data_IF_307920425359
#
_entry.id   IF_307920425359
#
_cell.length_a   1.000
_cell.length_b   1.000
_cell.length_c   1.000
_cell.angle_alpha   90.00
_cell.angle_beta   90.00
_cell.angle_gamma   90.00
#
_symmetry.space_group_name_H-M   'P 1'
#
loop_
_entity.id
_entity.type
_entity.pdbx_description
1 polymer ?
#
# COMPACT_ATOMS: atom_id res chain seq x y z
N UNK A 1 -86.03 -17.37 -9.84
CA UNK A 1 -84.79 -18.46 -9.83
C UNK A 1 -83.82 -18.02 -10.89
N UNK A 2 -82.83 -16.95 -10.63
CA UNK A 2 -81.83 -16.75 -11.66
C UNK A 2 -80.58 -17.69 -10.89
N UNK A 3 -80.00 -18.05 -12.09
CA UNK A 3 -78.62 -18.97 -12.17
C UNK A 3 -77.55 -18.04 -12.68
N UNK A 4 -76.81 -17.72 -11.62
CA UNK A 4 -75.49 -16.65 -11.65
C UNK A 4 -74.54 -17.82 -12.42
N UNK A 5 -74.04 -17.46 -13.47
CA UNK A 5 -73.31 -18.51 -13.90
C UNK A 5 -71.84 -17.84 -13.54
N UNK A 6 -70.85 -18.77 -13.28
CA UNK A 6 -68.89 -18.94 -13.01
C UNK A 6 -68.74 -18.75 -14.01
N UNK A 7 -68.01 -17.63 -14.79
CA UNK A 7 -67.32 -17.71 -15.82
C UNK A 7 -67.02 -15.76 -15.68
N UNK A 8 -65.34 -15.70 -15.54
CA UNK A 8 -64.99 -14.63 -16.08
C UNK A 8 -63.86 -14.01 -15.40
N UNK A 9 -62.90 -14.12 -14.22
CA UNK A 9 -61.90 -14.02 -13.46
C UNK A 9 -60.60 -14.24 -14.18
N UNK A 10 -60.38 -13.70 -15.45
CA UNK A 10 -59.14 -13.79 -16.14
C UNK A 10 -58.14 -12.61 -15.19
N UNK A 11 -57.15 -12.86 -14.06
CA UNK A 11 -56.18 -11.96 -13.58
C UNK A 11 -55.77 -11.34 -14.60
N UNK A 12 -55.24 -10.47 -15.08
CA UNK A 12 -54.21 -9.85 -15.24
C UNK A 12 -52.95 -10.15 -14.60
N UNK A 13 -51.88 -10.83 -14.74
CA UNK A 13 -50.98 -10.88 -14.01
C UNK A 13 -50.08 -9.94 -14.55
N UNK A 14 -49.91 -8.57 -13.78
CA UNK A 14 -48.76 -7.86 -14.26
C UNK A 14 -47.45 -8.65 -13.35
N UNK A 15 -46.30 -9.20 -14.29
CA UNK A 15 -45.10 -9.50 -14.45
C UNK A 15 -44.41 -8.04 -14.37
N UNK A 16 -44.28 -7.72 -12.98
CA UNK A 16 -43.45 -6.62 -12.64
C UNK A 16 -42.07 -7.24 -12.71
N UNK A 17 -41.63 -6.74 -13.96
CA UNK A 17 -40.11 -7.15 -14.05
C UNK A 17 -38.90 -6.03 -12.92
N UNK A 18 -38.69 -6.83 -11.81
CA UNK A 18 -37.55 -6.02 -11.50
C UNK A 18 -36.48 -6.05 -12.50
N UNK A 19 -36.35 -4.72 -13.09
CA UNK A 19 -35.04 -3.88 -13.25
C UNK A 19 -33.89 -4.23 -12.59
N UNK A 20 -32.85 -5.29 -11.95
CA UNK A 20 -31.74 -5.28 -11.31
C UNK A 20 -31.43 -4.26 -11.90
N UNK A 21 -31.11 -2.61 -11.61
CA UNK A 21 -30.23 -1.65 -12.32
C UNK A 21 -28.73 -2.22 -11.49
N UNK A 22 -28.01 -2.93 -12.56
CA UNK A 22 -26.53 -3.12 -12.07
C UNK A 22 -26.39 -2.00 -11.61
N UNK A 23 -25.33 -1.85 -10.31
CA UNK A 23 -25.13 0.01 -9.91
C UNK A 23 -23.62 -0.12 -10.69
N UNK A 24 -23.67 1.21 -11.63
CA UNK A 24 -22.01 0.92 -12.56
C UNK A 24 -21.13 0.46 -11.04
N UNK A 25 -20.09 -0.65 -11.66
CA UNK A 25 -19.17 -0.44 -10.52
C UNK A 25 -18.19 0.26 -10.98
N UNK A 26 -18.10 1.48 -9.81
CA UNK A 26 -17.31 2.44 -9.97
C UNK A 26 -15.41 1.76 -10.13
N UNK A 27 -15.82 1.77 -11.33
CA UNK A 27 -14.19 1.33 -12.24
C UNK A 27 -13.65 2.95 -11.72
N UNK A 28 -12.57 2.87 -11.02
CA UNK A 28 -11.15 3.30 -10.23
C UNK A 28 -10.34 2.93 -11.52
N UNK A 29 -11.03 3.68 -12.68
CA UNK A 29 -10.20 4.21 -14.11
C UNK A 29 -9.13 5.28 -14.18
N UNK A 30 -9.01 5.52 -13.06
CA UNK A 30 -7.85 6.64 -12.73
C UNK A 30 -6.29 6.12 -11.45
N UNK A 31 -5.58 5.28 -12.04
CA UNK A 31 -4.87 4.68 -11.04
C UNK A 31 -4.09 5.82 -10.05
N UNK A 32 -3.90 5.22 -8.77
CA UNK A 32 -2.89 6.06 -7.97
C UNK A 32 -1.70 6.24 -7.83
N UNK A 33 -1.23 7.36 -7.54
CA UNK A 33 0.10 7.54 -7.96
C UNK A 33 1.22 6.94 -7.47
N UNK A 34 0.66 6.02 -5.75
CA UNK A 34 1.83 5.30 -5.09
C UNK A 34 1.09 4.36 -4.67
N UNK A 35 2.06 3.56 -3.95
CA UNK A 35 1.84 2.74 -2.79
C UNK A 35 3.21 2.86 -1.85
N UNK A 36 2.70 3.81 -0.74
CA UNK A 36 4.30 4.44 0.53
C UNK A 36 4.21 2.77 1.61
N UNK A 37 5.59 2.44 1.58
CA UNK A 37 6.03 1.54 2.84
C UNK A 37 6.84 2.38 3.33
N UNK A 38 6.52 2.19 4.80
CA UNK A 38 7.05 3.25 5.90
C UNK A 38 7.38 2.02 7.59
N UNK A 39 8.02 2.99 8.21
CA UNK A 39 7.63 2.07 9.31
C UNK A 39 6.47 2.56 10.15
N UNK A 40 6.50 1.60 11.53
CA UNK A 40 4.98 2.02 12.09
C UNK A 40 5.42 3.10 13.30
N UNK A 41 6.96 3.89 13.14
CA UNK A 41 7.13 4.35 14.12
C UNK A 41 6.56 5.99 14.19
N UNK A 42 5.74 6.21 15.34
CA UNK A 42 4.78 7.00 15.43
C UNK A 42 4.89 8.63 15.27
N UNK A 43 6.78 8.70 15.34
CA UNK A 43 7.69 10.04 14.98
C UNK A 43 7.13 10.55 14.08
N UNK A 44 7.09 9.70 12.68
CA UNK A 44 7.41 9.96 11.57
C UNK A 44 5.69 9.92 10.46
N UNK A 45 4.84 9.95 11.20
CA UNK A 45 3.57 9.52 11.20
C UNK A 45 3.00 10.96 10.22
N UNK A 46 3.07 11.74 10.80
CA UNK A 46 2.99 13.11 10.24
C UNK A 46 3.98 13.88 8.73
N UNK A 47 5.42 13.65 9.45
CA UNK A 47 6.46 13.51 8.50
C UNK A 47 6.19 12.55 6.77
N UNK A 48 5.81 11.34 7.06
CA UNK A 48 5.72 10.60 5.61
C UNK A 48 4.28 11.36 5.24
N UNK A 49 3.60 12.00 5.34
CA UNK A 49 1.69 12.16 5.19
C UNK A 49 2.77 13.42 4.58
N UNK A 50 3.39 14.36 5.12
CA UNK A 50 3.88 15.87 4.71
C UNK A 50 4.45 15.54 3.21
N UNK A 51 5.56 14.81 3.41
CA UNK A 51 5.91 14.48 1.75
C UNK A 51 5.41 13.89 0.99
N UNK A 52 4.42 13.03 1.50
CA UNK A 52 3.94 12.67 -0.10
C UNK A 52 2.71 14.22 -0.21
N UNK A 53 2.09 14.57 0.70
CA UNK A 53 1.37 15.64 0.38
C UNK A 53 2.43 17.05 -0.67
N UNK A 54 3.50 17.26 -0.33
CA UNK A 54 4.02 18.00 -0.80
C UNK A 54 4.60 17.89 -2.30
N UNK A 55 4.48 16.50 -3.00
CA UNK A 55 4.16 15.83 -4.15
C UNK A 55 3.42 15.65 -5.11
N UNK A 56 2.23 16.75 -4.24
CA UNK A 56 0.76 16.45 -4.98
C UNK A 56 0.01 15.46 -5.21
N UNK A 57 0.42 14.50 -4.53
CA UNK A 57 -0.22 12.82 -3.75
C UNK A 57 -1.04 13.04 -2.44
N UNK A 58 -1.64 13.61 -2.02
CA UNK A 58 -2.49 13.85 -0.68
C UNK A 58 -3.57 12.77 -1.41
N UNK A 59 -4.03 11.68 -0.48
CA UNK A 59 -5.28 10.86 -1.18
C UNK A 59 -5.31 9.85 -3.18
N UNK A 60 -3.48 10.00 -2.74
CA UNK A 60 -3.63 9.69 -4.25
C UNK A 60 -2.79 8.30 -3.96
N UNK A 61 -2.58 7.88 -2.84
CA UNK A 61 -1.41 6.58 -2.36
C UNK A 61 -1.85 5.74 -1.42
N UNK A 62 -1.87 4.61 -1.71
CA UNK A 62 -2.31 3.17 -0.55
C UNK A 62 -0.79 3.25 0.34
N UNK A 63 -0.97 2.92 1.30
CA UNK A 63 0.30 2.84 2.38
C UNK A 63 0.32 1.26 3.15
N UNK A 64 1.27 1.21 3.39
CA UNK A 64 1.53 -0.31 4.10
C UNK A 64 2.75 0.47 5.03
N UNK A 65 2.09 -0.26 6.41
CA UNK A 65 3.01 0.36 7.69
C UNK A 65 3.29 -0.78 8.41
N UNK A 66 4.71 -1.00 8.68
CA UNK A 66 5.60 -2.16 9.63
C UNK A 66 6.72 -1.85 10.02
N UNK A 67 7.27 -2.53 11.25
CA UNK A 67 8.52 -2.07 11.82
C UNK A 67 9.57 -2.73 10.75
N UNK A 68 9.93 -1.15 10.79
CA UNK A 68 11.48 -1.39 9.90
C UNK A 68 10.85 -0.30 8.43
N UNK A 69 9.79 -0.92 7.73
CA UNK A 69 8.99 -0.49 6.95
C UNK A 69 9.94 -1.15 5.37
N UNK A 70 10.73 -0.84 4.82
CA UNK A 70 11.45 -1.93 3.91
C UNK A 70 12.15 -2.89 4.63
N UNK A 71 13.25 -2.47 5.24
CA UNK A 71 13.81 -3.61 6.40
C UNK A 71 12.93 -4.61 7.20
N UNK A 72 11.45 -4.13 6.94
CA UNK A 72 10.75 -5.29 7.79
C UNK A 72 10.27 -6.35 6.77
N UNK A 73 10.70 -5.88 5.15
CA UNK A 73 10.18 -6.59 4.34
C UNK A 73 11.44 -7.65 3.52
N UNK A 74 12.58 -7.20 3.90
CA UNK A 74 13.65 -7.63 2.96
C UNK A 74 14.50 -8.49 4.17
N UNK A 75 14.78 -8.01 5.58
CA UNK A 75 15.87 -8.65 6.44
C UNK A 75 14.96 -9.86 6.87
N UNK A 76 16.49 -10.54 6.92
CA UNK A 76 15.66 -12.19 7.58
C UNK A 76 15.42 -12.55 8.37
N UNK A 77 15.37 -11.15 10.16
CA UNK A 77 15.05 -11.11 11.20
C UNK A 77 13.69 -11.44 10.90
N UNK A 78 13.06 -10.80 10.08
CA UNK A 78 11.74 -10.67 9.92
C UNK A 78 10.38 -11.36 8.72
N UNK A 79 11.09 -12.18 8.32
CA UNK A 79 11.52 -13.52 7.35
C UNK A 79 9.41 -13.63 7.29
N UNK A 80 8.96 -13.81 8.50
CA UNK A 80 7.69 -13.86 8.74
C UNK A 80 6.53 -13.10 8.35
N UNK A 81 6.86 -11.54 8.07
CA UNK A 81 6.18 -11.03 7.15
C UNK A 81 6.47 -10.57 6.03
N UNK A 82 7.20 -11.22 5.03
CA UNK A 82 7.65 -10.75 3.78
C UNK A 82 6.66 -10.91 2.81
N UNK A 83 5.96 -12.40 3.08
CA UNK A 83 4.56 -12.53 2.11
C UNK A 83 3.10 -11.72 2.03
N UNK A 84 3.27 -11.22 3.66
CA UNK A 84 2.25 -10.51 3.56
C UNK A 84 2.34 -8.89 3.15
N UNK A 85 3.05 -8.46 2.70
CA UNK A 85 3.81 -7.24 2.22
C UNK A 85 3.36 -7.56 0.59
N UNK A 86 4.42 -8.61 0.23
CA UNK A 86 4.33 -8.84 -1.46
C UNK A 86 2.82 -9.26 -1.96
N UNK A 87 2.02 -10.11 -1.17
CA UNK A 87 0.63 -9.61 -1.70
C UNK A 87 -0.21 -8.87 -1.40
N UNK A 88 0.04 -8.18 -0.13
CA UNK A 88 -0.39 -6.50 -0.39
C UNK A 88 -0.44 -5.58 -1.75
N UNK A 89 0.97 -5.87 -1.67
CA UNK A 89 1.43 -4.67 -2.97
C UNK A 89 0.80 -5.53 -4.23
N UNK A 90 0.85 -6.89 -4.79
CA UNK A 90 0.68 -7.48 -5.56
C UNK A 90 -1.39 -6.66 -5.83
N UNK A 91 -2.29 -6.75 -4.42
CA UNK A 91 -3.49 -6.15 -4.45
C UNK A 91 -3.34 -4.76 -4.80
N UNK A 92 -2.63 -3.98 -4.46
CA UNK A 92 -2.57 -2.78 -4.87
C UNK A 92 -2.10 -2.32 -6.18
N UNK A 93 -1.08 -3.06 -6.66
CA UNK A 93 -1.03 -2.72 -8.63
C UNK A 93 -2.13 -3.08 -9.02
N UNK A 94 -2.96 -4.41 -8.72
CA UNK A 94 -4.20 -5.16 -9.44
C UNK A 94 -5.27 -3.90 -9.28
N UNK A 95 -5.33 -3.60 -7.87
CA UNK A 95 -6.74 -3.02 -7.73
C UNK A 95 -6.51 -1.39 -7.84
N UNK A 96 -5.53 -0.65 -7.63
CA UNK A 96 -5.31 0.52 -7.26
C UNK A 96 -4.51 1.08 -8.87
N UNK A 97 -3.97 0.24 -9.93
CA UNK A 97 -3.21 0.41 -10.88
C UNK A 97 -2.08 1.92 -10.20
N UNK A 98 -1.54 1.47 -9.45
CA UNK A 98 -0.07 2.68 -8.79
C UNK A 98 0.87 2.16 -9.68
N UNK A 99 1.21 3.50 -10.18
CA UNK A 99 2.23 3.75 -11.22
C UNK A 99 3.61 3.79 -10.69
N UNK A 100 4.17 3.73 -8.76
CA UNK A 100 5.06 3.59 -8.17
C UNK A 100 4.78 3.26 -6.95
N UNK A 101 5.78 2.36 -6.39
CA UNK A 101 6.46 2.25 -4.69
C UNK A 101 7.44 3.03 -4.12
N UNK A 102 6.99 3.58 -3.33
CA UNK A 102 7.86 4.41 -2.46
C UNK A 102 8.44 3.49 -0.86
N UNK A 103 9.24 3.44 -0.86
CA UNK A 103 9.97 2.73 0.54
C UNK A 103 10.76 3.51 0.91
N UNK A 104 10.67 3.91 2.27
CA UNK A 104 11.09 4.86 3.17
C UNK A 104 11.61 4.33 4.91
N UNK A 105 12.79 4.14 4.44
CA UNK A 105 13.35 3.70 6.31
C UNK A 105 13.66 5.50 6.59
N UNK A 106 13.59 5.20 8.11
CA UNK A 106 13.96 6.48 8.88
C UNK A 106 15.48 6.24 9.50
N UNK A 107 15.73 7.10 10.59
CA UNK A 107 17.05 7.43 11.13
C UNK A 107 16.38 6.78 12.52
N UNK A 108 17.06 6.65 13.47
CA UNK A 108 17.17 5.77 14.41
C UNK A 108 16.37 4.91 14.87
N UNK A 109 16.17 3.93 13.72
CA UNK A 109 14.58 3.20 13.70
C UNK A 109 14.96 1.66 14.35
N UNK A 110 14.33 1.50 15.42
CA UNK A 110 14.45 0.19 16.63
C UNK A 110 13.85 -0.88 15.82
N UNK A 111 13.57 -1.53 14.87
CA UNK A 111 13.43 -2.79 13.65
C UNK A 111 14.79 -2.93 13.19
N UNK A 112 15.75 -1.78 13.07
CA UNK A 112 16.89 -1.95 12.25
C UNK A 112 17.80 -2.19 13.07
N UNK A 113 18.14 -1.86 14.52
CA UNK A 113 18.61 -2.13 15.04
C UNK A 113 18.27 -3.83 15.93
N UNK A 114 16.79 -4.49 15.77
CA UNK A 114 16.77 -5.87 15.77
C UNK A 114 17.59 -6.82 14.71
N UNK A 115 17.16 -6.19 13.50
CA UNK A 115 17.83 -6.62 12.36
C UNK A 115 19.54 -6.76 12.20
N UNK A 116 19.99 -5.69 12.68
CA UNK A 116 21.35 -5.57 12.46
C UNK A 116 22.09 -5.59 13.52
N UNK A 117 21.58 -5.50 14.84
CA UNK A 117 22.87 -5.52 16.36
C UNK A 117 22.69 -3.86 16.05
N UNK A 118 22.89 -3.60 17.68
CA UNK A 118 23.25 -2.33 18.33
C UNK A 118 24.12 -1.39 17.83
N UNK A 119 25.14 -1.38 16.94
CA UNK A 119 25.93 -0.84 16.87
C UNK A 119 25.28 0.24 15.79
N UNK A 120 24.28 -0.29 14.71
CA UNK A 120 23.53 0.73 14.13
C UNK A 120 22.68 2.25 14.92
N UNK A 121 22.76 2.10 16.48
CA UNK A 121 22.45 2.87 17.04
C UNK A 121 23.45 3.83 17.29
N UNK A 122 24.91 3.63 17.20
CA UNK A 122 25.93 4.21 17.21
C UNK A 122 26.65 4.93 16.48
N UNK A 123 26.86 4.00 15.37
CA UNK A 123 27.41 4.65 14.40
C UNK A 123 26.66 4.93 12.96
N UNK A 124 26.77 6.00 12.79
CA UNK A 124 25.78 6.65 11.65
C UNK A 124 26.45 6.15 10.70
N UNK A 125 27.68 5.36 9.74
CA UNK A 125 27.69 5.12 8.81
C UNK A 125 27.66 4.26 8.58
N UNK A 126 27.60 3.36 9.52
CA UNK A 126 27.23 1.83 9.48
C UNK A 126 25.64 2.37 9.48
N UNK A 127 24.85 2.60 9.90
CA UNK A 127 22.93 2.92 10.31
C UNK A 127 23.41 3.73 8.52
N UNK A 128 23.65 4.26 8.01
CA UNK A 128 23.38 4.77 6.42
C UNK A 128 24.15 3.75 5.51
N UNK A 129 24.45 2.53 5.64
CA UNK A 129 24.91 1.64 5.05
C UNK A 129 23.89 0.45 5.29
N UNK A 130 23.03 0.19 6.65
CA UNK A 130 22.29 -0.79 6.46
C UNK A 130 21.05 -0.08 5.57
N UNK A 131 20.45 0.63 6.27
CA UNK A 131 19.79 1.29 5.28
C UNK A 131 19.39 1.17 3.84
N UNK A 132 20.44 1.76 3.35
CA UNK A 132 21.20 1.74 1.94
C UNK A 132 20.83 0.50 1.37
N UNK A 133 21.65 -0.79 1.57
CA UNK A 133 21.37 -2.10 1.52
C UNK A 133 20.28 -2.40 1.51
N UNK A 134 19.36 -2.13 2.48
CA UNK A 134 17.46 -2.70 2.61
C UNK A 134 17.06 -2.32 1.28
N UNK A 135 16.69 -0.89 1.08
CA UNK A 135 16.49 -0.05 0.29
C UNK A 135 16.91 -0.66 -0.96
N UNK A 136 17.77 -0.70 -1.10
CA UNK A 136 18.45 -1.11 -3.16
C UNK A 136 17.55 -2.96 -2.76
N UNK A 137 17.63 -3.75 -1.50
CA UNK A 137 17.36 -5.08 -1.73
C UNK A 137 15.93 -5.18 -2.03
N UNK A 138 14.94 -3.99 -1.64
CA UNK A 138 13.52 -4.10 -1.65
C UNK A 138 13.24 -3.33 -2.69
N UNK A 139 13.72 -2.52 -3.52
CA UNK A 139 14.12 -2.28 -5.43
C UNK A 139 14.17 -3.79 -5.88
N UNK A 140 14.91 -4.45 -5.75
CA UNK A 140 15.28 -5.04 -6.44
C UNK A 140 14.02 -6.44 -6.56
N UNK A 141 13.68 -6.52 -5.28
CA UNK A 141 12.66 -7.66 -5.36
C UNK A 141 11.06 -7.01 -5.35
N UNK A 142 10.60 -5.35 -5.45
CA UNK A 142 9.83 -4.91 -6.05
C UNK A 142 9.51 -5.15 -7.77
N UNK A 143 10.95 -4.92 -8.24
CA UNK A 143 10.71 -4.83 -9.57
C UNK A 143 10.67 -6.24 -10.42
N UNK A 144 11.33 -7.04 -9.65
CA UNK A 144 11.23 -8.96 -10.11
C UNK A 144 9.75 -9.47 -9.77
N UNK A 145 8.73 -8.57 -8.89
CA UNK A 145 7.25 -8.79 -8.69
C UNK A 145 6.44 -8.16 -9.42
N UNK A 146 7.25 -6.73 -10.05
CA UNK A 146 6.42 -5.39 -10.13
C UNK A 146 7.17 -5.20 -11.32
N UNK A 147 7.66 -5.72 -12.41
CA UNK A 147 8.43 -4.71 -13.32
C UNK A 147 8.24 -3.49 -13.78
N UNK A 148 6.44 -3.43 -13.61
CA UNK A 148 6.08 -2.23 -13.99
C UNK A 148 6.09 -1.12 -13.77
N UNK A 149 6.35 -0.77 -12.32
CA UNK A 149 6.33 0.41 -10.91
C UNK A 149 7.66 0.96 -11.12
N UNK A 150 7.29 2.26 -11.18
CA UNK A 150 8.40 3.17 -10.67
C UNK A 150 8.87 2.58 -9.18
N UNK A 151 10.10 2.72 -8.99
CA UNK A 151 10.61 2.30 -7.54
C UNK A 151 11.18 3.91 -6.96
N UNK A 152 10.90 4.23 -5.77
CA UNK A 152 11.69 5.25 -5.54
C UNK A 152 11.97 5.30 -3.91
N UNK A 153 13.48 5.45 -3.59
CA UNK A 153 13.63 4.95 -1.62
C UNK A 153 14.51 6.37 -1.67
N UNK A 154 14.03 6.04 -0.21
CA UNK A 154 14.38 7.34 0.57
C UNK A 154 14.86 6.90 2.13
N UNK A 155 15.82 7.61 2.87
CA UNK A 155 15.86 7.73 4.05
C UNK A 155 15.09 8.95 5.05
N UNK A 156 14.35 9.02 5.55
CA UNK A 156 13.77 10.05 6.36
C UNK A 156 14.96 10.14 7.75
N UNK A 157 14.95 11.69 7.83
CA UNK A 157 15.97 11.64 9.02
C UNK A 157 14.59 12.01 10.11
N UNK A 158 15.15 12.19 11.11
CA UNK A 158 14.01 12.92 12.91
C UNK A 158 13.43 14.07 12.21
N UNK A 159 14.05 15.12 11.72
CA UNK A 159 13.38 16.76 11.40
C UNK A 159 12.15 15.95 9.78
N UNK A 160 11.94 15.11 9.84
CA UNK A 160 10.93 14.90 8.06
C UNK A 160 12.10 14.60 7.03
N UNK A 161 13.27 15.27 6.74
CA UNK A 161 14.27 15.38 5.32
C UNK A 161 14.19 13.97 5.13
N UNK A 162 13.99 14.30 3.83
CA UNK A 162 14.23 12.28 2.99
C UNK A 162 15.29 12.66 2.09
N UNK A 163 16.40 12.11 2.59
CA UNK A 163 17.56 11.82 1.54
C UNK A 163 17.03 10.95 0.45
N UNK A 164 17.34 10.88 -0.47
CA UNK A 164 16.64 9.65 -1.97
C UNK A 164 18.09 8.71 -1.99
N UNK A 165 17.39 7.59 -2.13
CA UNK A 165 18.34 6.61 -2.38
C UNK A 165 18.54 6.00 -3.92
N UNK A 166 19.89 6.03 -4.67
CA UNK A 166 20.27 5.55 -5.33
C UNK A 166 20.38 4.59 -6.04
#
# INVERSE_FOLDING_TARGET
MANLSRRGLFGLGVAAAASAAALPALAVDQGYEAMLLKCIDPRFTTNTWAYMSSRGWQNQYSQFNIAGGPIGVVAPAFAKWHDTFWENLAISVQLHNVKRVVGITHRDCGAAAVAYGDRIKTDRAFETEMNTTALRQFRAEVLKRQPQVIVELGIMDVNGAVGAVT
#
